data_IF_911664067077
#
_entry.id   IF_911664067077
#
_cell.length_a   1.000
_cell.length_b   1.000
_cell.length_c   1.000
_cell.angle_alpha   90.00
_cell.angle_beta   90.00
_cell.angle_gamma   90.00
#
_symmetry.space_group_name_H-M   'P 1'
#
loop_
_entity.id
_entity.type
_entity.pdbx_description
1 polymer ?
#
# COMPACT_ATOMS: atom_id res chain seq x y z
N UNK A 1 -40.23 8.64 11.81
CA UNK A 1 -39.68 7.31 12.69
C UNK A 1 -39.37 6.28 11.52
N UNK A 2 -39.81 5.62 10.82
CA UNK A 2 -39.77 4.28 9.78
C UNK A 2 -38.90 4.74 8.87
N UNK A 3 -38.13 5.62 8.31
CA UNK A 3 -37.88 6.03 7.18
C UNK A 3 -36.07 6.11 7.92
N UNK A 4 -35.72 6.68 9.11
CA UNK A 4 -34.29 6.87 9.85
C UNK A 4 -33.96 4.76 9.70
N UNK A 5 -35.02 4.15 10.47
CA UNK A 5 -34.80 2.90 10.75
C UNK A 5 -34.18 1.76 9.28
N UNK A 6 -35.35 2.21 8.20
CA UNK A 6 -34.96 1.95 6.96
C UNK A 6 -33.43 1.95 6.70
N UNK A 7 -33.12 3.37 6.27
CA UNK A 7 -31.46 3.91 6.23
C UNK A 7 -30.75 3.46 7.11
N UNK A 8 -30.98 3.22 8.38
CA UNK A 8 -29.92 2.58 8.90
C UNK A 8 -29.84 0.89 8.62
N UNK A 9 -30.65 0.34 8.37
CA UNK A 9 -31.13 -1.05 7.79
C UNK A 9 -30.41 -1.58 6.86
N UNK A 10 -30.37 -0.44 5.44
CA UNK A 10 -29.76 -0.37 4.28
C UNK A 10 -28.08 -0.29 4.52
N UNK A 11 -27.91 0.66 5.44
CA UNK A 11 -26.14 0.70 5.76
C UNK A 11 -25.64 -0.03 6.13
N UNK A 12 -26.44 -0.43 7.48
CA UNK A 12 -25.98 -2.08 8.00
C UNK A 12 -25.93 -3.39 7.35
N UNK A 13 -26.74 -3.50 6.06
CA UNK A 13 -26.56 -4.61 5.04
C UNK A 13 -25.50 -4.78 4.07
N UNK A 14 -25.01 -3.40 3.39
CA UNK A 14 -24.41 -2.89 2.84
C UNK A 14 -23.03 -3.18 3.45
N UNK A 15 -22.53 -2.83 4.67
CA UNK A 15 -21.62 -2.79 5.57
C UNK A 15 -21.34 -4.71 5.77
N UNK A 16 -22.64 -5.42 5.89
CA UNK A 16 -22.18 -6.39 6.12
C UNK A 16 -22.02 -7.48 4.95
N UNK A 17 -22.36 -6.42 3.90
CA UNK A 17 -22.13 -7.61 2.10
C UNK A 17 -20.86 -7.13 2.18
N UNK A 18 -20.30 -6.11 1.96
CA UNK A 18 -18.71 -5.65 1.69
C UNK A 18 -17.63 -6.76 3.23
N UNK A 19 -18.18 -6.83 3.75
CA UNK A 19 -17.21 -7.84 5.03
C UNK A 19 -17.31 -9.25 4.22
N UNK A 20 -18.66 -9.66 4.09
CA UNK A 20 -18.47 -10.89 3.39
C UNK A 20 -17.89 -11.70 2.03
N UNK A 21 -17.20 -10.10 0.99
CA UNK A 21 -16.88 -10.32 -0.21
C UNK A 21 -15.47 -10.28 0.15
N UNK A 22 -14.90 -10.21 1.37
CA UNK A 22 -13.36 -9.25 1.50
C UNK A 22 -12.72 -11.27 1.80
N UNK A 23 -13.00 -12.29 2.23
CA UNK A 23 -12.81 -13.66 2.52
C UNK A 23 -11.62 -14.23 1.28
N UNK A 24 -11.51 -14.09 -0.20
CA UNK A 24 -11.20 -14.15 -1.19
C UNK A 24 -9.36 -14.10 -1.06
N UNK A 25 -9.28 -14.77 -0.54
CA UNK A 25 -7.27 -14.37 -0.80
C UNK A 25 -6.83 -14.09 -2.04
N UNK A 26 -6.87 -13.60 -2.73
CA UNK A 26 -6.02 -13.23 -3.94
C UNK A 26 -5.21 -14.33 -4.29
N UNK A 27 -4.90 -15.09 -4.95
CA UNK A 27 -3.61 -15.78 -5.27
C UNK A 27 -2.48 -14.70 -6.13
N UNK A 28 -1.68 -14.64 -5.83
CA UNK A 28 -0.24 -13.44 -6.70
C UNK A 28 -0.26 -14.20 -7.54
N UNK A 29 0.24 -13.13 -8.85
CA UNK A 29 0.39 -13.93 -10.14
C UNK A 29 1.78 -14.67 -10.07
N UNK A 30 2.83 -14.45 -9.01
CA UNK A 30 3.59 -15.10 -8.63
C UNK A 30 3.54 -16.95 -8.59
N UNK A 31 2.71 -17.21 -7.58
CA UNK A 31 2.34 -18.63 -7.63
C UNK A 31 1.51 -19.12 -8.86
N UNK A 32 0.70 -18.50 -9.42
CA UNK A 32 0.30 -19.08 -10.79
C UNK A 32 1.01 -18.85 -12.35
N UNK A 33 1.91 -17.92 -12.19
CA UNK A 33 2.73 -17.95 -13.79
C UNK A 33 4.26 -18.17 -13.20
N UNK A 34 4.67 -17.22 -12.68
CA UNK A 34 5.88 -17.27 -12.14
C UNK A 34 6.65 -18.56 -11.64
N UNK A 35 6.01 -19.64 -10.82
CA UNK A 35 6.72 -21.07 -10.22
C UNK A 35 6.57 -21.49 -11.48
N UNK A 36 5.73 -21.91 -12.52
CA UNK A 36 5.28 -22.85 -13.63
C UNK A 36 6.67 -22.53 -14.33
N UNK A 37 7.18 -21.48 -14.80
CA UNK A 37 7.85 -20.71 -16.00
C UNK A 37 9.11 -21.03 -15.25
N UNK A 38 9.71 -20.84 -14.26
CA UNK A 38 10.45 -20.91 -13.36
C UNK A 38 10.90 -22.55 -13.34
N UNK A 39 9.90 -22.99 -12.79
CA UNK A 39 9.87 -24.89 -13.01
C UNK A 39 10.31 -25.66 -14.10
N UNK A 40 10.26 -24.85 -15.27
CA UNK A 40 9.93 -25.54 -16.23
C UNK A 40 11.40 -24.87 -16.67
N UNK A 41 12.00 -23.78 -16.19
CA UNK A 41 13.56 -23.53 -16.16
C UNK A 41 14.53 -23.94 -15.52
N UNK A 42 14.30 -25.10 -15.17
CA UNK A 42 14.86 -25.42 -13.72
C UNK A 42 15.20 -24.88 -12.58
N UNK A 43 14.64 -23.39 -12.53
CA UNK A 43 15.19 -22.57 -11.34
C UNK A 43 14.23 -22.95 -10.31
N UNK A 44 14.21 -23.14 -8.98
CA UNK A 44 13.09 -23.33 -7.75
C UNK A 44 13.53 -22.05 -7.49
N UNK A 45 12.16 -21.36 -7.06
CA UNK A 45 12.13 -19.76 -6.80
C UNK A 45 12.70 -19.67 -4.86
N UNK A 46 13.18 -19.48 -5.07
CA UNK A 46 14.32 -19.15 -3.77
C UNK A 46 13.22 -18.12 -3.11
N UNK A 47 13.51 -18.58 -1.44
CA UNK A 47 13.17 -17.81 -0.34
C UNK A 47 13.17 -16.23 -0.16
N UNK A 48 12.64 -14.93 -0.35
CA UNK A 48 12.84 -13.86 -0.07
C UNK A 48 13.84 -13.72 1.09
N UNK A 49 15.08 -12.86 0.53
CA UNK A 49 15.92 -12.36 1.68
C UNK A 49 15.45 -11.39 2.76
N UNK A 50 14.44 -10.77 2.73
CA UNK A 50 13.63 -10.43 3.66
C UNK A 50 11.79 -10.60 3.65
N UNK A 51 11.88 -11.49 4.81
CA UNK A 51 10.48 -11.98 4.92
C UNK A 51 9.46 -10.92 5.29
N UNK A 52 9.47 -10.35 4.61
CA UNK A 52 8.24 -9.03 4.93
C UNK A 52 7.44 -9.37 3.63
N UNK A 53 6.04 -9.84 4.35
CA UNK A 53 4.88 -10.15 3.71
C UNK A 53 4.08 -9.12 3.59
N UNK A 54 2.87 -9.16 2.28
CA UNK A 54 2.05 -8.42 2.04
C UNK A 54 2.13 -6.73 2.48
N UNK A 55 0.98 -5.93 2.45
CA UNK A 55 1.28 -4.41 2.88
C UNK A 55 2.01 -3.34 3.88
N UNK A 56 2.89 -4.79 4.46
CA UNK A 56 3.82 -3.39 5.67
C UNK A 56 4.76 -2.52 4.89
N UNK A 57 5.68 -3.26 3.58
CA UNK A 57 6.43 -2.48 2.71
C UNK A 57 6.03 -1.36 2.39
N UNK A 58 4.24 -1.24 1.74
CA UNK A 58 3.45 -0.55 1.06
C UNK A 58 3.37 0.76 1.96
N UNK A 59 2.98 -0.07 3.49
CA UNK A 59 3.33 1.04 4.28
C UNK A 59 4.35 1.86 5.08
N UNK A 60 5.86 1.11 4.94
CA UNK A 60 6.42 1.49 4.98
C UNK A 60 7.13 2.75 4.14
N UNK A 61 6.68 2.04 2.39
CA UNK A 61 6.76 3.45 1.90
C UNK A 61 5.91 4.61 1.59
N UNK A 62 4.55 4.36 2.40
CA UNK A 62 3.69 5.34 2.66
C UNK A 62 4.71 6.25 3.87
N UNK A 63 4.71 5.41 4.18
CA UNK A 63 5.24 6.43 6.12
C UNK A 63 6.71 7.05 5.42
N UNK A 64 7.74 6.34 4.11
CA UNK A 64 8.78 7.19 4.29
C UNK A 64 8.21 8.30 2.70
N UNK A 65 7.21 8.08 1.87
CA UNK A 65 6.62 9.07 0.94
C UNK A 65 5.99 10.45 1.57
N UNK A 66 5.49 10.20 2.88
CA UNK A 66 4.71 11.10 3.49
C UNK A 66 5.83 12.07 4.66
N UNK A 67 6.69 11.85 4.94
CA UNK A 67 7.74 12.33 5.54
C UNK A 67 8.92 12.55 5.32
N UNK A 68 8.95 12.10 4.39
CA UNK A 68 10.57 13.28 2.96
C UNK A 68 9.22 14.05 2.19
N UNK A 69 7.77 13.79 1.78
CA UNK A 69 7.25 15.31 0.98
C UNK A 69 7.21 15.98 2.08
N UNK A 70 6.69 16.33 3.03
CA UNK A 70 6.30 17.01 4.00
C UNK A 70 7.57 17.77 4.40
N UNK A 71 8.98 16.97 4.67
CA UNK A 71 10.17 17.62 4.63
C UNK A 71 10.87 18.16 3.45
N UNK A 72 10.42 17.48 2.68
CA UNK A 72 11.17 18.42 1.13
C UNK A 72 10.27 19.59 0.77
N UNK A 73 8.81 19.25 1.41
CA UNK A 73 7.79 20.59 1.12
C UNK A 73 8.05 21.91 2.21
N UNK A 74 8.41 21.61 3.28
CA UNK A 74 8.99 22.78 4.35
C UNK A 74 10.10 23.16 4.01
N UNK A 75 11.12 22.61 3.34
CA UNK A 75 12.68 22.95 3.05
C UNK A 75 12.69 23.56 1.50
N UNK A 76 11.47 23.58 0.94
CA UNK A 76 11.27 24.10 -0.64
C UNK A 76 12.34 24.82 -0.94
N UNK A 77 12.11 26.05 -0.20
CA UNK A 77 12.96 27.35 -0.84
C UNK A 77 14.23 26.85 -0.44
N UNK A 78 14.87 26.38 0.75
CA UNK A 78 16.62 26.14 0.79
C UNK A 78 17.19 24.98 0.25
N UNK A 79 15.81 24.08 -0.25
CA UNK A 79 16.33 22.67 -1.33
C UNK A 79 16.37 24.13 -2.62
N UNK A 80 15.18 24.52 -2.95
CA UNK A 80 15.20 25.44 -4.37
C UNK A 80 16.53 26.16 -4.98
N UNK A 81 16.28 27.42 -3.31
CA UNK A 81 17.23 28.78 -3.53
C UNK A 81 18.77 28.75 -2.77
N UNK A 82 18.89 27.94 -2.02
CA UNK A 82 20.22 27.72 -1.81
C UNK A 82 20.90 28.41 -0.33
N UNK A 83 21.13 27.63 0.45
CA UNK A 83 21.71 29.85 0.98
C UNK A 83 22.46 30.40 0.94
N UNK A 84 22.48 31.78 0.44
CA UNK A 84 22.55 32.49 -0.01
C UNK A 84 23.85 33.22 0.81
N UNK A 85 24.78 33.19 0.15
CA UNK A 85 26.04 33.13 1.39
C UNK A 85 25.81 35.08 1.49
N UNK A 86 25.79 35.01 2.95
CA UNK A 86 25.92 36.91 3.27
C UNK A 86 27.05 37.76 2.23
N UNK A 87 27.11 38.65 1.82
CA UNK A 87 27.93 39.77 1.67
C UNK A 87 28.52 40.02 2.51
N UNK A 88 30.14 39.80 2.35
CA UNK A 88 31.07 40.03 3.60
C UNK A 88 31.31 41.46 3.65
#
# INVERSE_FOLDING_TARGET
MKYRVSTVALGLLFLLAGAACAVEKWQGVDESVVERIAGEQGRHSRDPLIPIEGDVQLFAFLMAGTVGGFAAGYYWRVLMEGKKRPPK
#
